data_IF_394228798205
#
_entry.id   IF_394228798205
#
_cell.length_a   1.000
_cell.length_b   1.000
_cell.length_c   1.000
_cell.angle_alpha   90.00
_cell.angle_beta   90.00
_cell.angle_gamma   90.00
#
_symmetry.space_group_name_H-M   'P 1'
#
loop_
_entity.id
_entity.type
_entity.pdbx_description
1 polymer ?
#
# COMPACT_ATOMS: atom_id res chain seq x y z
N UNK A 1 6.62 -8.44 -5.51
CA UNK A 1 6.21 -10.02 -5.16
C UNK A 1 5.27 -10.02 -3.78
N UNK A 2 4.41 -11.04 -3.83
CA UNK A 2 3.76 -11.17 -2.42
C UNK A 2 4.72 -10.94 -1.21
N UNK A 3 4.44 -10.18 -0.54
CA UNK A 3 4.78 -9.65 0.91
C UNK A 3 4.10 -10.65 1.45
N UNK A 4 4.84 -11.08 3.09
CA UNK A 4 3.82 -11.07 3.95
C UNK A 4 3.54 -9.35 4.68
N UNK A 5 2.51 -8.72 4.79
CA UNK A 5 2.31 -8.08 5.65
C UNK A 5 2.45 -7.84 7.15
N UNK A 6 3.11 -7.40 8.18
CA UNK A 6 2.39 -7.46 9.73
C UNK A 6 2.03 -6.37 9.99
N UNK A 7 0.37 -6.30 10.24
CA UNK A 7 0.33 -5.53 11.05
C UNK A 7 0.39 -4.88 12.51
N UNK A 8 1.37 -4.25 13.19
CA UNK A 8 1.77 -4.11 14.36
C UNK A 8 1.89 -2.49 15.33
N UNK A 9 0.48 -2.37 16.15
CA UNK A 9 0.83 -0.88 17.09
C UNK A 9 1.81 -1.27 18.50
N UNK A 10 1.86 -0.07 19.13
CA UNK A 10 3.06 1.33 18.67
C UNK A 10 3.52 0.92 19.47
N UNK A 11 5.62 1.42 18.54
CA UNK A 11 6.37 1.56 19.34
C UNK A 11 6.75 3.09 18.33
N UNK A 12 7.50 3.78 18.86
CA UNK A 12 7.97 5.38 17.81
C UNK A 12 8.99 5.05 17.01
N UNK A 13 8.46 5.25 16.05
CA UNK A 13 10.53 5.26 15.48
C UNK A 13 10.78 6.54 14.84
N UNK A 14 11.75 7.06 14.86
CA UNK A 14 12.24 8.50 14.92
C UNK A 14 12.22 9.13 13.24
N UNK A 15 11.81 10.02 13.28
CA UNK A 15 11.05 10.41 11.70
C UNK A 15 12.76 10.99 11.38
N UNK A 16 12.92 10.56 10.02
CA UNK A 16 14.17 10.64 9.16
C UNK A 16 14.13 12.31 8.49
N UNK A 17 14.36 13.45 9.04
CA UNK A 17 14.22 14.85 8.43
C UNK A 17 15.17 14.79 7.46
N UNK A 18 16.16 14.29 6.91
CA UNK A 18 17.45 14.84 6.81
C UNK A 18 17.95 14.43 5.31
N UNK A 19 16.90 15.01 3.98
CA UNK A 19 16.91 14.45 2.81
C UNK A 19 17.62 15.41 2.10
N UNK A 20 17.80 16.75 2.87
CA UNK A 20 18.44 18.12 1.99
C UNK A 20 19.29 18.25 1.97
N UNK A 21 20.52 17.98 3.23
CA UNK A 21 21.96 18.22 3.56
C UNK A 21 23.16 16.53 3.03
N UNK A 22 22.16 15.67 2.95
CA UNK A 22 23.24 14.87 2.31
C UNK A 22 23.52 14.85 0.58
N UNK A 23 22.48 15.31 0.67
CA UNK A 23 22.29 14.52 -1.22
C UNK A 23 23.52 16.14 -2.34
N UNK A 24 23.77 17.25 -1.26
CA UNK A 24 25.12 18.09 -1.65
C UNK A 24 26.23 17.31 -1.32
N UNK A 25 26.50 17.11 -0.45
CA UNK A 25 27.25 16.19 -0.02
C UNK A 25 27.79 15.07 -0.69
N UNK A 26 27.08 14.22 -1.22
CA UNK A 26 27.05 13.19 -2.25
C UNK A 26 27.28 13.23 -3.49
N UNK A 27 26.85 14.67 -4.20
CA UNK A 27 27.28 15.22 -5.96
C UNK A 27 28.70 15.92 -5.81
N UNK A 28 29.44 16.39 -5.59
CA UNK A 28 31.10 17.05 -5.02
C UNK A 28 31.65 16.20 -5.99
N UNK A 29 31.23 15.46 -7.08
CA UNK A 29 31.67 15.23 -8.39
C UNK A 29 30.82 15.20 -9.68
N UNK A 30 31.20 16.30 -10.32
CA UNK A 30 30.46 16.78 -11.24
C UNK A 30 29.45 15.48 -11.98
N UNK A 31 28.46 16.04 -12.68
CA UNK A 31 27.32 15.31 -13.36
C UNK A 31 27.66 15.72 -14.96
N UNK A 32 29.03 15.88 -14.60
CA UNK A 32 29.38 16.21 -16.44
C UNK A 32 29.77 14.57 -17.08
N UNK A 33 29.33 13.85 -17.65
CA UNK A 33 29.55 12.23 -18.44
C UNK A 33 28.42 11.15 -17.72
N UNK A 34 26.98 11.91 -17.54
CA UNK A 34 26.16 10.72 -17.25
C UNK A 34 25.81 9.86 -18.82
N UNK A 35 26.41 8.11 -18.62
CA UNK A 35 25.58 7.56 -19.22
C UNK A 35 24.49 7.72 -19.93
N UNK A 36 24.36 6.86 -21.04
CA UNK A 36 22.96 6.93 -21.38
C UNK A 36 21.99 6.10 -21.17
N UNK A 37 22.35 4.93 -20.49
CA UNK A 37 22.12 4.12 -19.84
C UNK A 37 21.49 4.19 -18.61
N UNK A 38 20.10 4.47 -18.59
CA UNK A 38 19.23 4.40 -17.30
C UNK A 38 19.77 3.20 -16.16
N UNK A 39 20.25 2.14 -16.48
CA UNK A 39 20.80 1.02 -15.61
C UNK A 39 22.38 1.78 -14.68
N UNK A 40 22.99 1.94 -15.86
CA UNK A 40 24.42 2.32 -14.93
C UNK A 40 24.03 3.81 -14.28
N UNK A 41 23.03 4.02 -14.42
CA UNK A 41 23.31 5.41 -13.42
C UNK A 41 22.29 5.13 -12.19
N UNK A 42 21.30 4.61 -12.37
CA UNK A 42 20.60 3.42 -11.13
C UNK A 42 21.35 2.98 -10.32
N UNK A 43 22.55 2.10 -10.98
CA UNK A 43 23.58 1.71 -10.29
C UNK A 43 24.38 2.28 -9.45
N UNK A 44 25.25 3.71 -9.91
CA UNK A 44 25.80 4.76 -9.37
C UNK A 44 24.94 5.22 -8.32
N UNK A 45 24.00 5.64 -8.63
CA UNK A 45 23.00 6.29 -7.62
C UNK A 45 22.71 5.45 -6.00
N UNK A 46 22.73 3.92 -6.29
CA UNK A 46 22.36 3.24 -5.26
C UNK A 46 24.10 2.30 -4.76
N UNK A 47 24.69 2.69 -4.89
CA UNK A 47 26.21 2.60 -4.51
C UNK A 47 26.57 3.96 -4.01
N UNK A 48 25.96 4.90 -4.08
CA UNK A 48 26.43 6.41 -3.46
C UNK A 48 25.18 6.20 -2.40
N UNK A 49 24.16 6.27 -1.79
CA UNK A 49 23.38 5.51 -0.99
C UNK A 49 23.69 4.50 0.03
N UNK A 50 24.63 3.81 -0.67
CA UNK A 50 24.84 2.46 0.13
C UNK A 50 26.32 3.07 1.05
N UNK A 51 27.17 3.75 -0.12
CA UNK A 51 28.26 3.93 0.84
C UNK A 51 27.68 4.98 2.32
N UNK A 52 26.79 6.61 1.89
CA UNK A 52 26.15 7.16 2.79
C UNK A 52 25.53 6.44 4.58
N UNK A 53 24.77 5.88 3.49
CA UNK A 53 23.79 5.07 4.95
C UNK A 53 23.29 3.58 5.27
N UNK A 54 24.98 3.37 4.52
CA UNK A 54 25.15 1.64 4.83
C UNK A 54 23.71 0.54 4.57
N UNK A 55 23.89 -0.26 5.88
CA UNK A 55 22.59 -1.22 5.56
C UNK A 55 21.11 -0.49 6.33
N UNK A 56 21.51 0.76 7.33
CA UNK A 56 20.29 1.20 8.10
C UNK A 56 19.15 1.27 6.57
N UNK A 57 19.57 1.36 5.55
CA UNK A 57 18.22 1.35 4.47
C UNK A 57 17.94 -0.37 3.81
N UNK A 58 17.03 -0.80 3.56
CA UNK A 58 16.36 -1.83 3.24
C UNK A 58 17.05 -2.02 1.37
N UNK A 59 17.36 -3.03 0.52
CA UNK A 59 18.07 -2.24 -0.51
C UNK A 59 16.31 -2.47 -1.33
N UNK A 60 16.35 -2.20 -2.51
CA UNK A 60 15.71 -1.63 -3.72
C UNK A 60 14.96 -3.03 -4.07
N UNK A 61 13.79 -2.76 -4.57
CA UNK A 61 13.18 -4.04 -4.92
C UNK A 61 13.40 -4.50 -6.05
N UNK A 62 13.64 -6.29 -6.31
CA UNK A 62 14.28 -6.76 -7.51
C UNK A 62 13.24 -7.69 -7.63
N UNK A 63 11.91 -7.91 -7.74
CA UNK A 63 11.42 -9.28 -7.59
C UNK A 63 11.69 -10.34 -6.74
N UNK A 64 12.36 -9.98 -5.64
CA UNK A 64 12.53 -10.75 -4.45
C UNK A 64 11.76 -10.92 -3.46
N UNK A 65 11.40 -12.14 -3.00
CA UNK A 65 10.71 -11.90 -1.76
C UNK A 65 11.11 -10.33 -0.34
N UNK A 66 9.73 -9.70 -0.16
CA UNK A 66 10.33 -8.69 0.76
C UNK A 66 8.86 -9.11 2.11
N UNK A 67 9.49 -8.52 3.39
CA UNK A 67 8.51 -8.29 4.38
C UNK A 67 8.50 -6.91 4.32
N UNK A 68 7.23 -6.12 5.21
CA UNK A 68 6.90 -4.92 5.28
C UNK A 68 6.16 -4.86 6.88
N UNK A 69 6.29 -4.22 7.71
CA UNK A 69 5.14 -4.23 9.02
C UNK A 69 5.28 -2.63 8.91
N UNK A 70 3.40 -2.63 9.49
CA UNK A 70 3.26 -1.34 9.76
C UNK A 70 1.71 -1.38 10.43
N UNK A 71 1.10 -0.45 10.31
CA UNK A 71 0.20 -0.22 11.23
C UNK A 71 -1.22 0.23 9.98
N UNK A 72 -2.32 -0.69 10.67
CA UNK A 72 -3.70 0.19 9.94
C UNK A 72 -4.52 1.54 10.48
N UNK A 73 -4.06 2.25 9.06
CA UNK A 73 -4.02 3.47 9.99
C UNK A 73 -4.81 4.34 8.59
N UNK A 74 -5.78 5.62 8.67
CA UNK A 74 -5.73 6.86 7.48
C UNK A 74 -4.79 7.48 7.64
N UNK A 75 -5.24 8.88 6.66
CA UNK A 75 -4.00 9.98 6.48
C UNK A 75 -4.91 11.15 6.53
N UNK A 76 -3.84 12.17 6.28
CA UNK A 76 -4.62 13.35 5.76
C UNK A 76 -4.46 13.79 4.48
N UNK A 77 -5.43 14.59 3.92
CA UNK A 77 -5.84 14.06 2.51
C UNK A 77 -5.77 16.08 2.58
N UNK A 78 -5.05 16.92 2.07
CA UNK A 78 -5.30 17.93 2.15
C UNK A 78 -6.27 18.85 3.33
N UNK A 79 -5.92 18.60 4.24
CA UNK A 79 -6.27 18.81 5.44
C UNK A 79 -7.64 18.13 6.25
N UNK A 80 -8.26 17.25 5.55
CA UNK A 80 -9.56 16.16 5.28
C UNK A 80 -8.74 14.89 5.83
N UNK A 81 -9.39 14.87 7.26
CA UNK A 81 -8.59 13.08 7.81
C UNK A 81 -9.59 12.14 6.62
N UNK A 82 -8.59 11.01 6.27
CA UNK A 82 -8.99 10.36 5.30
C UNK A 82 -8.82 8.80 6.28
N UNK A 83 -10.02 7.97 6.83
CA UNK A 83 -10.07 6.72 7.86
C UNK A 83 -9.48 5.74 6.91
N UNK A 84 -8.88 4.88 7.99
CA UNK A 84 -8.47 3.01 7.51
C UNK A 84 -8.94 2.93 6.94
N UNK A 85 -10.54 2.89 6.83
CA UNK A 85 -11.26 1.52 6.63
C UNK A 85 -12.35 2.10 5.43
N UNK A 86 -12.86 1.46 4.88
CA UNK A 86 -13.93 1.27 3.81
C UNK A 86 -15.04 0.80 4.13
N UNK A 87 -16.28 0.56 4.12
CA UNK A 87 -17.73 -0.20 4.51
C UNK A 87 -18.44 -0.34 2.78
N UNK A 88 -19.04 -2.12 3.46
CA UNK A 88 -20.03 -1.89 2.29
C UNK A 88 -21.00 -0.90 2.07
N UNK A 89 -21.34 -0.12 2.75
CA UNK A 89 -22.48 1.01 2.31
C UNK A 89 -22.07 1.57 1.98
N UNK A 90 -20.62 2.22 1.74
CA UNK A 90 -19.88 3.38 0.74
C UNK A 90 -19.71 2.76 -1.14
N UNK A 91 -20.35 1.16 -0.59
CA UNK A 91 -20.14 0.21 -2.32
C UNK A 91 -21.54 0.97 -3.00
N UNK A 92 -22.51 0.69 -1.94
CA UNK A 92 -23.79 1.26 -2.93
C UNK A 92 -24.46 2.62 -2.70
N UNK A 93 -23.61 3.71 -2.32
CA UNK A 93 -23.48 5.20 -2.16
C UNK A 93 -23.05 5.28 -3.32
N UNK A 94 -21.82 4.84 -3.79
CA UNK A 94 -21.51 5.25 -5.41
C UNK A 94 -21.39 4.19 -6.25
N UNK A 95 -22.42 3.49 -6.45
CA UNK A 95 -23.39 2.90 -7.63
C UNK A 95 -24.19 3.63 -8.21
N UNK A 96 -23.88 4.46 -9.07
CA UNK A 96 -24.50 5.31 -10.76
C UNK A 96 -25.30 4.27 -11.57
N UNK A 97 -25.06 2.95 -11.18
CA UNK A 97 -25.65 1.92 -12.65
C UNK A 97 -25.05 2.04 -13.68
N UNK A 98 -23.80 2.98 -14.37
CA UNK A 98 -22.97 3.10 -15.22
C UNK A 98 -21.56 2.78 -15.21
N UNK A 99 -20.75 2.88 -16.10
CA UNK A 99 -18.90 2.38 -15.50
C UNK A 99 -18.98 3.90 -15.40
N UNK A 100 -17.67 4.26 -14.46
CA UNK A 100 -16.92 2.44 -13.93
C UNK A 100 -17.73 2.27 -12.47
N UNK A 101 -18.64 2.70 -12.50
CA UNK A 101 -19.71 2.11 -11.34
C UNK A 101 -21.08 1.91 -11.26
N UNK A 102 -21.22 0.69 -11.78
CA UNK A 102 -22.06 0.02 -12.49
C UNK A 102 -21.85 -1.25 -11.78
N UNK A 103 -22.69 -2.15 -10.86
CA UNK A 103 -22.36 -3.33 -9.68
C UNK A 103 -23.11 -4.25 -10.68
N UNK A 104 -22.23 -5.66 -10.78
CA UNK A 104 -22.83 -6.78 -11.00
C UNK A 104 -24.43 -7.09 -10.52
N UNK A 105 -25.52 -7.45 -11.26
CA UNK A 105 -26.91 -8.09 -10.48
C UNK A 105 -26.66 -8.59 -9.21
N UNK A 106 -25.49 -10.10 -9.15
CA UNK A 106 -25.14 -10.14 -7.91
C UNK A 106 -25.02 -9.47 -6.73
N UNK A 107 -24.56 -8.16 -6.96
CA UNK A 107 -24.34 -7.39 -6.04
C UNK A 107 -25.57 -6.52 -5.91
N UNK A 108 -26.39 -6.56 -6.82
CA UNK A 108 -27.98 -5.42 -6.23
C UNK A 108 -28.71 -6.59 -5.91
N UNK A 109 -28.54 -7.72 -6.48
CA UNK A 109 -29.47 -8.35 -5.09
C UNK A 109 -29.03 -9.16 -4.08
N UNK A 110 -28.41 -8.88 -3.50
CA UNK A 110 -27.51 -9.02 -1.93
C UNK A 110 -27.44 -8.18 -1.53
N UNK A 111 -27.92 -7.00 -2.08
CA UNK A 111 -27.99 -5.59 -0.84
C UNK A 111 -28.92 -5.87 0.18
N UNK A 112 -29.83 -6.57 0.32
CA UNK A 112 -30.70 -6.32 1.34
C UNK A 112 -30.06 -7.20 2.13
N UNK A 113 -29.13 -7.94 1.94
CA UNK A 113 -28.61 -9.40 3.11
C UNK A 113 -26.99 -9.56 3.59
N UNK A 114 -26.44 -8.03 2.92
CA UNK A 114 -25.08 -7.74 3.12
C UNK A 114 -25.49 -6.57 4.22
N UNK A 115 -24.68 -7.12 5.28
CA UNK A 115 -24.09 -5.88 6.48
C UNK A 115 -23.13 -4.67 5.76
N UNK A 116 -24.43 -3.71 5.88
CA UNK A 116 -23.43 -2.45 5.75
C UNK A 116 -22.54 -2.24 6.08
N UNK A 117 -21.56 -2.73 7.33
CA UNK A 117 -20.76 -2.07 8.29
C UNK A 117 -19.49 -3.32 8.02
N UNK A 118 -19.56 -4.24 7.53
CA UNK A 118 -18.52 -4.65 6.99
C UNK A 118 -17.66 -3.92 6.32
N UNK A 119 -16.39 -4.30 7.01
CA UNK A 119 -15.10 -3.29 6.66
C UNK A 119 -15.14 -4.28 5.21
N UNK A 120 -14.69 -2.97 4.00
CA UNK A 120 -14.30 -3.48 2.56
C UNK A 120 -13.05 -3.49 2.19
N UNK A 121 -12.56 -2.50 2.48
CA UNK A 121 -11.32 -2.22 2.54
C UNK A 121 -10.62 -1.85 3.59
N UNK A 122 -9.05 -2.03 3.65
CA UNK A 122 -8.18 -1.63 4.72
C UNK A 122 -6.89 -0.81 4.06
N UNK A 123 -6.44 0.50 5.20
CA UNK A 123 -5.10 0.98 4.52
C UNK A 123 -4.05 0.74 5.60
N UNK A 124 -2.95 0.47 5.05
CA UNK A 124 -1.77 0.28 6.44
C UNK A 124 -1.01 1.22 6.04
N UNK A 125 0.23 1.50 6.70
CA UNK A 125 1.56 2.11 6.40
C UNK A 125 2.51 1.21 6.09
N UNK A 126 2.28 0.02 5.27
CA UNK A 126 3.21 -0.67 4.90
C UNK A 126 3.41 0.11 3.75
N UNK A 127 4.78 -0.13 3.47
CA UNK A 127 5.40 -0.25 2.55
C UNK A 127 5.49 -1.08 0.81
N UNK A 128 4.95 -0.26 -0.42
CA UNK A 128 4.58 -1.37 -0.67
C UNK A 128 4.75 -0.65 -2.58
N UNK A 129 5.14 -1.00 -3.26
CA UNK A 129 5.33 -0.85 -5.06
C UNK A 129 4.34 -1.97 -5.50
N UNK A 130 4.67 -1.46 -7.16
CA UNK A 130 4.39 -2.14 -8.19
C UNK A 130 5.01 -3.81 -8.11
N UNK A 131 3.78 -5.07 -8.07
CA UNK A 131 4.26 -6.27 -7.94
C UNK A 131 4.13 -6.88 -6.36
N UNK A 132 3.58 -5.59 -5.70
CA UNK A 132 2.93 -6.53 -4.27
C UNK A 132 1.43 -6.49 -4.03
N UNK A 133 0.93 -6.13 -5.18
CA UNK A 133 -0.85 -7.25 -5.43
C UNK A 133 -0.90 -9.02 -4.95
N UNK A 134 -1.86 -8.60 -4.44
CA UNK A 134 -1.94 -10.52 -4.17
C UNK A 134 -0.95 -10.76 -3.11
N UNK A 135 -0.53 -10.11 -2.24
CA UNK A 135 0.46 -10.17 -0.74
C UNK A 135 -0.56 -10.30 0.84
N UNK A 136 -0.61 -11.43 1.47
CA UNK A 136 -1.27 -11.43 2.31
C UNK A 136 -0.83 -10.73 3.02
N UNK A 137 -2.10 -9.98 3.73
CA UNK A 137 -2.25 -8.99 5.30
C UNK A 137 -1.92 -9.62 6.41
N UNK A 138 -1.20 -9.73 7.54
CA UNK A 138 -1.43 -10.72 8.47
C UNK A 138 -1.54 -9.60 9.72
N UNK A 139 -2.05 -10.33 10.21
CA UNK A 139 -2.10 -9.75 12.02
C UNK A 139 -1.16 -9.60 12.75
N UNK A 140 -0.92 -9.51 13.80
CA UNK A 140 -0.14 -9.92 14.71
C UNK A 140 0.44 -11.23 15.42
N UNK A 141 -0.75 -12.34 14.91
CA UNK A 141 -0.94 -13.63 14.88
C UNK A 141 -0.34 -14.29 14.16
N UNK A 142 -0.29 -13.54 12.19
CA UNK A 142 0.00 -14.06 11.62
C UNK A 142 -1.03 -14.53 10.51
N UNK A 143 -2.36 -14.59 11.04
CA UNK A 143 -3.87 -14.71 10.36
C UNK A 143 -3.76 -13.46 9.30
N UNK A 144 -4.11 -13.87 7.81
CA UNK A 144 -4.19 -13.57 6.91
C UNK A 144 -5.76 -12.77 7.09
N UNK A 145 -5.68 -11.16 7.26
CA UNK A 145 -6.82 -9.89 7.49
C UNK A 145 -7.06 -9.83 6.05
N UNK A 146 -6.23 -9.73 5.03
CA UNK A 146 -6.38 -9.30 4.07
C UNK A 146 -5.81 -9.64 2.66
N UNK A 147 -5.86 -9.12 1.67
CA UNK A 147 -5.12 -9.19 0.50
C UNK A 147 -4.68 -7.28 -0.49
N UNK A 148 -3.63 -7.38 -0.28
CA UNK A 148 -2.86 -5.98 -0.84
C UNK A 148 -3.32 -6.07 -2.23
N UNK A 149 -4.13 -4.90 -2.77
CA UNK A 149 -3.93 -4.48 -4.17
C UNK A 149 -3.31 -3.25 -4.90
N UNK A 150 -3.23 -2.54 -3.92
CA UNK A 150 -3.03 -0.96 -4.43
C UNK A 150 -2.39 -0.17 -2.79
N UNK A 151 -1.71 0.87 -4.30
CA UNK A 151 -1.53 2.31 -3.06
C UNK A 151 -2.64 2.74 -3.14
N UNK A 152 -2.72 4.40 -2.31
CA UNK A 152 -3.04 5.08 -2.41
C UNK A 152 -2.41 6.56 -3.58
N UNK A 153 -3.00 7.44 -3.82
CA UNK A 153 -1.89 8.19 -5.02
C UNK A 153 -0.94 8.63 -4.60
N UNK A 154 -0.37 8.73 -2.93
CA UNK A 154 0.80 9.48 -2.64
C UNK A 154 1.76 8.11 -2.93
N UNK A 155 1.80 6.88 -3.12
CA UNK A 155 2.40 5.95 -3.40
C UNK A 155 2.79 5.65 -4.32
N UNK A 156 2.82 6.20 -5.65
CA UNK A 156 3.24 6.67 -6.67
C UNK A 156 4.66 7.18 -6.90
N UNK A 157 5.53 7.61 -5.63
CA UNK A 157 6.44 8.43 -5.51
C UNK A 157 7.05 7.17 -4.56
N UNK A 158 6.35 6.72 -4.25
CA UNK A 158 6.99 5.26 -3.20
C UNK A 158 8.63 4.66 -3.40
N UNK A 159 8.34 4.48 -5.33
CA UNK A 159 9.53 3.69 -5.68
C UNK A 159 11.08 4.72 -5.16
N UNK A 160 10.66 5.73 -5.03
CA UNK A 160 11.74 6.72 -4.79
C UNK A 160 12.10 7.45 -3.04
N UNK A 161 10.80 7.16 -2.94
CA UNK A 161 10.50 7.81 -1.52
C UNK A 161 9.68 7.30 -0.74
N UNK A 162 9.73 7.18 0.55
CA UNK A 162 7.85 6.38 1.41
C UNK A 162 8.13 7.44 2.80
N UNK A 163 6.88 8.55 1.95
CA UNK A 163 6.58 9.52 3.09
C UNK A 163 5.52 8.66 4.16
N UNK A 164 6.31 8.29 5.53
CA UNK A 164 4.82 7.36 6.22
C UNK A 164 3.77 8.53 6.63
N UNK A 165 3.87 9.63 6.55
CA UNK A 165 2.18 10.63 6.55
C UNK A 165 1.43 10.38 5.83
N UNK A 166 2.00 10.02 4.19
CA UNK A 166 1.01 10.21 3.18
C UNK A 166 0.75 8.69 2.79
N UNK A 167 1.66 8.22 2.78
CA UNK A 167 2.08 6.37 1.79
C UNK A 167 1.11 5.80 2.53
N UNK A 168 -0.07 5.28 1.75
CA UNK A 168 -0.10 3.83 1.94
C UNK A 168 -1.00 3.05 1.52
N UNK A 169 -0.35 1.82 1.32
CA UNK A 169 -0.80 0.58 1.03
C UNK A 169 -2.50 0.15 1.21
N UNK A 170 -3.21 -0.54 -0.13
CA UNK A 170 -4.55 -0.71 0.04
C UNK A 170 -4.65 -2.17 0.20
N UNK A 171 -5.42 -2.57 0.88
CA UNK A 171 -5.78 -4.40 0.86
C UNK A 171 -7.27 -4.20 1.03
N UNK A 172 -8.05 -5.08 0.40
CA UNK A 172 -9.11 -5.87 0.30
C UNK A 172 -9.33 -6.77 1.72
N UNK A 173 -10.24 -6.69 2.51
CA UNK A 173 -10.20 -7.49 3.76
C UNK A 173 -11.49 -8.78 3.40
N UNK A 174 -10.87 -9.74 4.56
CA UNK A 174 -10.85 -11.17 4.68
C UNK A 174 -12.43 -10.97 4.60
N UNK A 175 -12.95 -9.82 5.54
CA UNK A 175 -14.20 -9.50 6.19
C UNK A 175 -15.37 -9.50 4.54
N UNK A 176 -15.08 -8.77 3.84
CA UNK A 176 -16.28 -8.25 2.45
C UNK A 176 -15.65 -9.46 1.76
N UNK A 177 -14.61 -10.17 1.72
CA UNK A 177 -14.58 -11.74 0.38
C UNK A 177 -15.11 -12.50 1.26
N UNK A 178 -15.43 -13.30 2.58
CA UNK A 178 -16.37 -14.13 3.27
C UNK A 178 -17.84 -13.73 2.97
N UNK A 179 -18.19 -12.43 3.48
CA UNK A 179 -19.10 -11.76 3.56
C UNK A 179 -20.15 -11.82 1.70
N UNK A 180 -19.01 -11.93 0.47
CA UNK A 180 -19.32 -11.60 -0.98
C UNK A 180 -20.13 -13.23 -1.64
N UNK A 181 -18.82 -14.06 -0.97
CA UNK A 181 -18.78 -15.25 -0.80
C UNK A 181 -20.25 -16.05 -0.35
N UNK A 182 -20.39 -15.77 0.45
CA UNK A 182 -21.84 -16.12 1.09
C UNK A 182 -22.83 -15.69 1.06
N UNK A 183 -23.30 -14.54 0.74
CA UNK A 183 -24.32 -13.27 0.40
C UNK A 183 -24.45 -13.15 -1.63
N UNK A 184 -23.29 -13.07 -2.20
CA UNK A 184 -23.39 -12.70 -3.66
C UNK A 184 -23.29 -13.77 -4.48
N UNK A 185 -22.28 -14.79 -3.54
CA UNK A 185 -22.37 -15.99 -4.55
C UNK A 185 -22.78 -17.31 -4.37
N UNK A 186 -23.41 -17.26 -2.91
CA UNK A 186 -24.67 -17.95 -2.82
C UNK A 186 -25.23 -18.58 -3.63
N UNK A 187 -25.46 -20.12 -4.17
CA UNK A 187 -25.94 -20.44 -5.19
C UNK A 187 -26.98 -20.93 -4.43
N UNK A 188 -28.50 -20.81 -4.90
CA UNK A 188 -29.70 -21.74 -4.26
C UNK A 188 -29.30 -23.00 -4.63
N UNK A 189 -28.52 -24.10 -3.99
CA UNK A 189 -28.62 -25.61 -4.33
C UNK A 189 -30.08 -25.63 -3.70
#
# INVERSE_FOLDING_TARGET
>A
MCAAHIAIEPWSIPRMTTFTATFARVTGGGMTNLPDDDKALKERIARARFRAFGEEHYPDATFSPRVSYGRVEGWMEAGQAVPAFTRTAGLYERASGTPPFALSQRWIDARARLDPNVIYNATSSNDVIGGSSGSPLLDREGRVVGAAFDGNIHSLGGEYFYDGALNRSVSVTTTIMRAALATCMAWTI
#
